data_IF_142888745527
#
_entry.id   IF_142888745527
#
_cell.length_a   1.000
_cell.length_b   1.000
_cell.length_c   1.000
_cell.angle_alpha   90.00
_cell.angle_beta   90.00
_cell.angle_gamma   90.00
#
_symmetry.space_group_name_H-M   'P 1'
#
loop_
_entity.id
_entity.type
_entity.pdbx_description
1 polymer ?
#
# COMPACT_ATOMS: atom_id res chain seq x y z
N UNK A 1 -9.07 3.41 -11.25
CA UNK A 1 -8.36 2.46 -11.44
C UNK A 1 -7.90 1.45 -10.51
N UNK A 2 -7.94 -0.09 -10.39
CA UNK A 2 -7.09 -0.48 -9.13
C UNK A 2 -5.78 -1.02 -9.93
N UNK A 3 -4.83 -0.97 -8.56
CA UNK A 3 -3.26 -1.07 -8.89
C UNK A 3 -2.98 -2.12 -8.25
N UNK A 4 -2.16 -3.43 -8.09
CA UNK A 4 -1.41 -3.81 -7.29
C UNK A 4 0.25 -4.05 -7.41
N UNK A 5 1.13 -4.03 -6.59
CA UNK A 5 2.19 -3.62 -6.37
C UNK A 5 2.95 -4.60 -5.83
N UNK A 6 4.16 -4.77 -6.77
CA UNK A 6 4.84 -5.73 -6.12
C UNK A 6 6.51 -4.80 -5.80
N UNK A 7 7.29 -5.91 -5.60
CA UNK A 7 8.74 -5.39 -4.89
C UNK A 7 9.72 -6.43 -5.91
N UNK A 8 9.33 -6.97 -6.42
CA UNK A 8 9.77 -8.34 -7.06
C UNK A 8 9.58 -7.61 -8.68
N UNK A 9 10.55 -6.62 -9.05
CA UNK A 9 10.46 -5.88 -10.36
C UNK A 9 10.46 -6.92 -11.83
N UNK A 10 10.87 -8.04 -11.55
CA UNK A 10 10.66 -9.12 -12.46
C UNK A 10 10.38 -10.34 -12.33
N UNK A 11 8.97 -10.16 -11.37
CA UNK A 11 7.85 -10.44 -11.52
C UNK A 11 6.92 -11.40 -12.53
N UNK A 12 7.10 -12.32 -13.33
CA UNK A 12 6.66 -12.83 -14.54
C UNK A 12 5.09 -13.20 -13.99
N UNK A 13 4.84 -14.16 -12.66
CA UNK A 13 3.82 -14.54 -12.47
C UNK A 13 3.66 -14.17 -11.20
N UNK A 14 2.07 -13.79 -10.97
CA UNK A 14 1.61 -13.45 -9.40
C UNK A 14 0.86 -14.78 -9.21
N UNK A 15 1.30 -15.19 -7.84
CA UNK A 15 0.19 -16.42 -7.65
C UNK A 15 -0.02 -15.84 -5.84
N UNK A 16 -1.51 -15.31 -5.83
CA UNK A 16 -2.17 -14.65 -4.80
C UNK A 16 -1.94 -15.62 -3.47
N UNK A 17 -1.54 -15.17 -2.31
CA UNK A 17 -1.63 -16.12 -0.84
C UNK A 17 -2.36 -16.97 -0.60
N UNK A 18 -3.11 -17.87 -0.62
CA UNK A 18 -4.34 -18.25 0.65
C UNK A 18 -3.92 -18.58 2.29
N UNK A 19 -5.05 -17.27 3.09
CA UNK A 19 -4.49 -17.59 4.63
C UNK A 19 -4.68 -19.09 5.11
N UNK A 20 -3.29 -19.39 5.48
CA UNK A 20 -3.37 -21.05 6.32
C UNK A 20 -4.48 -20.95 8.07
N UNK A 21 -4.72 -19.71 8.71
CA UNK A 21 -5.74 -19.76 9.52
C UNK A 21 -7.03 -19.72 8.99
N UNK A 22 -7.30 -19.84 7.49
CA UNK A 22 -8.75 -19.43 6.82
C UNK A 22 -8.72 -20.84 5.72
N UNK A 23 -8.75 -21.80 5.82
CA UNK A 23 -8.14 -22.74 4.05
C UNK A 23 -9.47 -22.87 3.50
N UNK A 24 -10.88 -22.58 4.16
CA UNK A 24 -12.67 -22.11 3.09
C UNK A 24 -12.26 -20.87 2.52
N UNK A 25 -11.30 -19.95 2.81
CA UNK A 25 -11.27 -18.50 3.00
C UNK A 25 -10.19 -18.23 1.16
N UNK A 26 -10.94 -18.14 0.21
CA UNK A 26 -10.17 -18.07 -0.82
C UNK A 26 -8.93 -17.30 -1.28
N UNK A 27 -8.36 -17.55 -2.26
CA UNK A 27 -6.78 -16.59 -1.78
C UNK A 27 -7.71 -15.20 -2.60
N UNK A 28 -6.96 -14.18 -2.31
CA UNK A 28 -7.34 -12.33 -2.38
C UNK A 28 -6.30 -11.84 -3.08
N UNK A 29 -6.59 -10.63 -3.70
CA UNK A 29 -5.38 -9.74 -4.23
C UNK A 29 -6.07 -8.25 -3.23
N UNK A 30 -4.95 -7.62 -2.85
CA UNK A 30 -4.95 -6.41 -2.52
C UNK A 30 -4.56 -5.51 -3.71
N UNK A 31 -5.70 -4.77 -3.63
CA UNK A 31 -5.87 -3.60 -4.77
C UNK A 31 -5.82 -2.40 -4.31
N UNK A 32 -5.06 -1.11 -4.95
CA UNK A 32 -4.67 0.14 -4.24
C UNK A 32 -5.13 1.31 -5.14
N UNK A 33 -6.07 2.21 -5.17
CA UNK A 33 -6.49 3.40 -5.91
C UNK A 33 -5.26 3.74 -6.64
N UNK A 34 -5.40 5.09 -7.67
CA UNK A 34 -4.57 6.30 -7.68
C UNK A 34 -4.28 6.99 -6.91
N UNK A 35 -5.56 7.67 -6.10
CA UNK A 35 -4.66 8.39 -5.15
C UNK A 35 -3.59 8.47 -3.93
N UNK A 36 -3.56 7.29 -3.82
CA UNK A 36 -3.01 6.13 -2.43
C UNK A 36 -1.57 5.33 -3.19
N UNK A 37 -1.21 5.28 -4.69
CA UNK A 37 -0.33 4.55 -5.13
C UNK A 37 0.83 4.72 -4.58
N UNK A 38 1.59 5.67 -4.25
CA UNK A 38 2.13 6.59 -3.99
C UNK A 38 3.11 5.86 -2.36
N UNK A 39 2.03 5.25 -1.36
CA UNK A 39 2.38 4.49 -0.54
C UNK A 39 3.20 3.41 -0.77
N UNK A 40 3.36 3.25 -2.24
CA UNK A 40 3.82 1.62 -2.53
C UNK A 40 5.41 1.72 -3.52
N UNK A 41 5.36 3.31 -3.61
CA UNK A 41 7.33 3.26 -4.63
C UNK A 41 8.05 3.31 -4.24
N UNK A 42 8.22 3.24 -2.80
CA UNK A 42 9.67 2.46 -1.83
C UNK A 42 9.24 1.14 -1.17
N UNK A 43 10.28 0.26 -0.98
CA UNK A 43 10.40 -0.70 -0.65
C UNK A 43 9.77 -1.16 0.74
N UNK A 44 9.14 -2.29 0.58
CA UNK A 44 8.15 -2.35 2.18
C UNK A 44 9.14 -1.71 3.32
N UNK A 45 10.09 -2.25 3.85
CA UNK A 45 10.86 -2.51 4.43
C UNK A 45 12.20 -1.04 4.86
N UNK A 46 11.40 0.11 3.40
CA UNK A 46 11.95 1.34 4.33
C UNK A 46 11.17 2.34 5.01
N UNK A 47 11.86 2.78 5.77
CA UNK A 47 11.07 3.69 6.66
C UNK A 47 9.69 4.84 6.35
N UNK A 48 8.46 4.25 6.14
CA UNK A 48 7.85 5.74 5.43
C UNK A 48 6.58 5.81 6.01
N UNK A 49 6.69 7.77 6.13
CA UNK A 49 5.25 8.71 6.80
C UNK A 49 4.86 9.15 5.51
N UNK A 50 3.29 9.02 5.77
CA UNK A 50 2.34 9.11 4.77
C UNK A 50 1.57 10.27 5.59
N UNK A 51 1.44 11.43 5.40
CA UNK A 51 0.65 12.44 5.99
C UNK A 51 -0.49 13.06 4.85
N UNK A 52 -1.81 12.96 5.05
CA UNK A 52 -2.89 13.10 4.22
C UNK A 52 -3.55 14.39 4.99
N UNK A 53 -3.40 15.45 4.31
CA UNK A 53 -4.48 16.67 5.25
C UNK A 53 -5.80 16.57 5.21
N UNK A 54 -5.88 16.35 6.66
CA UNK A 54 -7.35 16.22 7.18
C UNK A 54 -7.84 17.50 7.22
N UNK A 55 -9.79 17.84 7.44
CA UNK A 55 -10.29 19.16 7.94
C UNK A 55 -9.62 19.94 8.91
N UNK A 56 -9.73 19.23 9.73
CA UNK A 56 -9.05 19.81 11.30
C UNK A 56 -7.59 20.48 11.02
N UNK A 57 -6.47 20.49 10.06
CA UNK A 57 -5.37 20.68 10.06
C UNK A 57 -5.23 21.82 9.92
N UNK A 58 -5.39 22.72 10.76
CA UNK A 58 -4.99 24.33 10.73
C UNK A 58 -3.61 24.68 10.33
N UNK A 59 -3.65 25.12 9.20
CA UNK A 59 -1.78 25.64 8.63
C UNK A 59 -1.28 26.40 9.56
N UNK A 60 -0.68 25.76 10.73
CA UNK A 60 0.53 26.48 11.06
C UNK A 60 1.18 25.63 12.34
N UNK A 61 1.98 25.20 11.97
CA UNK A 61 3.31 24.95 12.95
C UNK A 61 4.40 25.21 12.10
N UNK A 62 5.24 26.74 12.87
CA UNK A 62 6.33 27.22 12.77
C UNK A 62 7.34 26.64 13.21
N UNK A 63 8.13 25.45 12.46
CA UNK A 63 8.98 24.70 13.25
C UNK A 63 10.01 25.69 14.25
N UNK A 64 9.99 25.68 15.74
CA UNK A 64 10.56 26.11 16.20
C UNK A 64 12.06 25.43 16.24
#
# INVERSE_FOLDING_TARGET
MLFHFSEEADIEIFIPREKQNRPDFPAVVWAIDAEHEFSYYFPRDCPRIICRRTEDISGHSPVK
#
